data_IF_706654542486
#
_entry.id   IF_706654542486
#
_cell.length_a   1.000
_cell.length_b   1.000
_cell.length_c   1.000
_cell.angle_alpha   90.00
_cell.angle_beta   90.00
_cell.angle_gamma   90.00
#
_symmetry.space_group_name_H-M   'P 1'
#
loop_
_entity.id
_entity.type
_entity.pdbx_description
1 polymer ?
#
# COMPACT_ATOMS: atom_id res chain seq x y z
N UNK A 1 11.04 21.65 22.53
CA UNK A 1 10.41 21.64 21.39
C UNK A 1 10.60 22.78 20.47
N UNK A 2 11.28 22.72 19.39
CA UNK A 2 11.70 23.84 18.58
C UNK A 2 10.25 24.33 17.54
N UNK A 3 10.19 25.35 17.30
CA UNK A 3 8.79 26.05 15.93
C UNK A 3 8.37 25.53 15.15
N UNK A 4 9.90 24.38 14.58
CA UNK A 4 9.43 23.78 13.68
C UNK A 4 8.97 22.50 13.67
N UNK A 5 8.41 21.40 14.68
CA UNK A 5 7.71 20.76 14.95
C UNK A 5 6.37 21.33 15.70
N UNK A 6 5.85 22.77 15.35
CA UNK A 6 4.64 23.04 15.03
C UNK A 6 4.16 23.11 14.14
N UNK A 7 4.83 23.75 13.22
CA UNK A 7 4.35 23.77 11.51
C UNK A 7 4.19 22.65 10.71
N UNK A 8 4.69 21.34 11.26
CA UNK A 8 4.68 20.00 10.92
C UNK A 8 4.24 19.15 11.45
N UNK A 9 3.68 19.18 12.75
CA UNK A 9 3.11 18.53 13.45
C UNK A 9 1.57 18.32 13.59
N UNK A 10 0.74 19.64 13.20
CA UNK A 10 -1.15 19.52 13.44
C UNK A 10 -1.29 18.99 11.53
N UNK A 11 -0.27 19.79 10.60
CA UNK A 11 -0.70 19.33 9.19
C UNK A 11 -0.36 18.00 8.79
N UNK A 12 0.85 17.43 8.95
CA UNK A 12 1.48 15.97 8.43
C UNK A 12 1.11 15.07 9.45
N UNK A 13 1.62 14.89 10.94
CA UNK A 13 2.16 13.80 11.40
C UNK A 13 0.61 13.46 11.97
N UNK A 14 -0.43 14.38 12.50
CA UNK A 14 -1.67 13.65 12.95
C UNK A 14 -2.57 13.72 11.92
N UNK A 15 -2.51 14.18 10.79
CA UNK A 15 -3.13 13.45 9.37
C UNK A 15 -2.53 11.93 9.16
N UNK A 16 -0.93 12.31 9.56
CA UNK A 16 -0.78 10.60 9.06
C UNK A 16 -0.55 9.30 9.72
N UNK A 17 -1.16 9.63 10.80
CA UNK A 17 -1.89 9.02 12.18
C UNK A 17 -3.31 8.82 11.88
N UNK A 18 -4.49 9.96 12.00
CA UNK A 18 -5.71 9.72 12.07
C UNK A 18 -6.23 9.21 10.50
N UNK A 19 -5.08 8.64 9.65
CA UNK A 19 -5.38 8.20 7.77
C UNK A 19 -4.90 6.67 7.71
N UNK A 20 -3.72 6.99 8.96
CA UNK A 20 -3.00 5.72 8.33
C UNK A 20 -3.40 4.18 8.69
N UNK A 21 -3.39 4.58 10.06
CA UNK A 21 -4.58 3.46 11.25
C UNK A 21 -5.83 3.03 10.35
N UNK A 22 -6.69 3.64 9.97
CA UNK A 22 -8.00 2.95 8.78
C UNK A 22 -7.44 2.95 8.08
N UNK A 23 -6.34 3.48 7.10
CA UNK A 23 -6.09 3.11 5.69
C UNK A 23 -5.72 1.37 5.85
N UNK A 24 -5.19 0.72 7.19
CA UNK A 24 -4.50 -0.20 7.37
C UNK A 24 -5.84 -1.06 7.53
N UNK A 25 -6.81 -1.11 8.56
CA UNK A 25 -7.90 -1.12 8.92
C UNK A 25 -8.55 -1.87 7.71
N UNK A 26 -9.07 -1.10 6.90
CA UNK A 26 -9.79 -1.05 5.63
C UNK A 26 -9.21 -2.12 4.58
N UNK A 27 -7.95 -2.43 4.63
CA UNK A 27 -7.20 -3.84 3.81
C UNK A 27 -7.77 -4.76 4.41
N UNK A 28 -8.34 -5.23 5.81
CA UNK A 28 -8.89 -6.13 6.36
C UNK A 28 -10.16 -6.08 5.90
N UNK A 29 -10.98 -5.19 6.76
CA UNK A 29 -12.60 -4.98 6.76
C UNK A 29 -13.34 -4.97 5.41
N UNK A 30 -12.35 -4.31 4.47
CA UNK A 30 -13.19 -4.10 2.82
C UNK A 30 -13.65 -5.28 2.36
N UNK A 31 -12.83 -6.78 2.13
CA UNK A 31 -12.76 -8.06 1.66
C UNK A 31 -13.55 -8.65 2.80
N UNK A 32 -13.71 -8.55 3.89
CA UNK A 32 -14.41 -9.35 5.38
C UNK A 32 -15.71 -8.83 5.02
N UNK A 33 -15.89 -7.89 4.75
CA UNK A 33 -17.62 -6.94 5.17
C UNK A 33 -18.03 -7.32 3.62
N UNK A 34 -17.23 -7.25 2.77
CA UNK A 34 -18.06 -7.97 1.65
C UNK A 34 -18.26 -9.14 1.16
N UNK A 35 -17.94 -10.24 2.04
CA UNK A 35 -18.11 -11.57 2.43
C UNK A 35 -19.49 -11.35 3.54
N UNK A 36 -19.62 -10.77 4.57
CA UNK A 36 -20.91 -10.48 5.36
C UNK A 36 -22.10 -10.22 4.66
N UNK A 37 -21.91 -9.24 3.57
CA UNK A 37 -22.85 -8.91 2.72
C UNK A 37 -23.13 -10.02 1.76
N UNK A 38 -23.24 -10.98 1.88
CA UNK A 38 -23.03 -12.28 0.98
C UNK A 38 -22.31 -12.30 -0.27
N UNK A 39 -21.53 -11.09 -0.12
CA UNK A 39 -20.57 -11.12 -2.01
C UNK A 39 -19.68 -12.63 -1.65
N UNK A 40 -19.39 -13.08 -2.88
CA UNK A 40 -18.15 -14.21 -2.65
C UNK A 40 -16.65 -13.47 -2.38
N UNK A 41 -15.69 -14.52 -2.60
CA UNK A 41 -14.35 -14.10 -2.44
C UNK A 41 -13.71 -13.88 -3.62
N UNK A 42 -14.18 -14.19 -4.80
CA UNK A 42 -13.74 -13.09 -6.06
C UNK A 42 -14.32 -11.58 -5.76
N UNK A 43 -15.77 -11.08 -5.52
CA UNK A 43 -16.15 -10.21 -5.48
C UNK A 43 -14.92 -9.10 -4.55
N UNK A 44 -14.76 -9.69 -3.02
CA UNK A 44 -13.92 -9.21 -2.23
C UNK A 44 -12.72 -9.25 -2.68
N UNK A 45 -11.80 -9.66 -3.26
CA UNK A 45 -10.95 -9.53 -3.88
C UNK A 45 -10.58 -8.42 -5.21
N UNK A 46 -12.01 -8.62 -5.89
CA UNK A 46 -11.96 -7.51 -6.54
C UNK A 46 -12.32 -6.24 -6.31
N UNK A 47 -12.98 -6.00 -5.34
CA UNK A 47 -12.57 -4.48 -4.56
C UNK A 47 -11.78 -3.86 -4.09
N UNK A 48 -10.59 -4.92 -3.66
CA UNK A 48 -9.14 -4.07 -3.30
C UNK A 48 -8.73 -4.18 -4.35
N UNK A 49 -8.45 -5.11 -5.65
CA UNK A 49 -8.00 -4.60 -6.37
C UNK A 49 -8.36 -3.42 -7.09
N UNK A 50 -9.80 -3.12 -7.24
CA UNK A 50 -10.40 -1.90 -7.61
C UNK A 50 -9.44 -0.42 -6.79
N UNK A 51 -9.60 -0.92 -5.49
CA UNK A 51 -8.81 0.09 -4.48
C UNK A 51 -7.41 0.33 -5.41
N UNK A 52 -6.54 -0.49 -5.60
CA UNK A 52 -5.25 0.04 -6.33
C UNK A 52 -5.58 0.58 -7.62
N UNK A 53 -6.25 0.03 -8.65
CA UNK A 53 -6.55 0.98 -9.29
C UNK A 53 -6.71 1.99 -9.98
N UNK A 54 -7.97 2.28 -8.80
CA UNK A 54 -7.83 4.03 -7.98
C UNK A 54 -6.61 4.40 -7.76
N UNK A 55 -6.20 4.27 -6.77
CA UNK A 55 -4.42 4.44 -6.47
C UNK A 55 -3.61 5.01 -8.16
N UNK A 56 -3.58 3.91 -8.72
CA UNK A 56 -2.72 4.14 -10.24
C UNK A 56 -3.40 5.00 -10.43
N UNK A 57 -4.77 5.19 -10.96
CA UNK A 57 -5.19 5.85 -11.91
C UNK A 57 -4.91 7.20 -11.56
N UNK A 58 -5.13 8.08 -10.41
CA UNK A 58 -5.12 9.19 -9.44
C UNK A 58 -3.73 9.59 -9.69
N UNK A 59 -2.42 8.98 -9.76
CA UNK A 59 -1.48 9.35 -9.27
C UNK A 59 -1.04 10.70 -9.76
N UNK A 60 -1.18 10.59 -11.07
CA UNK A 60 -0.73 11.78 -12.61
C UNK A 60 -1.81 13.02 -12.01
N UNK A 61 -3.06 12.55 -12.15
CA UNK A 61 -4.03 13.90 -11.93
C UNK A 61 -3.79 14.10 -10.68
N UNK A 62 -3.33 13.56 -9.44
CA UNK A 62 -3.16 14.14 -8.32
C UNK A 62 -1.91 15.19 -8.42
N UNK A 63 -0.71 14.76 -9.14
CA UNK A 63 0.25 15.85 -9.29
C UNK A 63 0.07 17.29 -9.95
N UNK A 64 -0.95 17.21 -10.87
CA UNK A 64 -1.71 17.94 -11.35
C UNK A 64 -2.29 19.04 -10.96
N UNK A 65 -3.01 18.56 -9.78
CA UNK A 65 -4.13 18.84 -9.06
C UNK A 65 -3.67 19.76 -8.05
N UNK A 66 -2.33 18.97 -7.59
CA UNK A 66 -1.40 19.56 -6.23
C UNK A 66 -0.57 20.92 -7.49
N UNK A 67 0.05 20.80 -8.17
CA UNK A 67 0.71 21.97 -9.15
C UNK A 67 -0.71 23.21 -9.35
N UNK A 68 -1.88 22.92 -9.29
CA UNK A 68 -2.88 23.87 -9.94
C UNK A 68 -3.13 24.29 -8.53
N UNK A 69 -3.73 23.80 -7.86
CA UNK A 69 -4.81 24.54 -6.66
C UNK A 69 -3.75 24.60 -5.17
N UNK A 70 -2.79 23.80 -5.39
CA UNK A 70 -1.59 23.72 -4.23
C UNK A 70 -2.46 22.68 -3.38
N UNK A 71 -0.94 22.48 -2.33
CA UNK A 71 -0.94 21.01 -1.73
C UNK A 71 -2.26 20.91 -1.02
N UNK A 72 -2.31 22.06 0.00
CA UNK A 72 -3.14 22.04 0.99
C UNK A 72 -4.93 21.59 0.45
N UNK A 73 -5.27 22.20 -0.48
CA UNK A 73 -6.50 22.02 -1.13
C UNK A 73 -6.73 20.42 -1.61
N UNK A 74 -5.91 19.80 -2.14
CA UNK A 74 -5.76 18.21 -2.43
C UNK A 74 -5.56 17.94 -1.35
N UNK A 75 -4.89 18.11 -0.27
CA UNK A 75 -4.83 17.00 0.78
C UNK A 75 -6.23 16.86 1.02
N UNK A 76 -6.68 18.09 1.29
CA UNK A 76 -8.21 18.27 1.78
C UNK A 76 -9.19 17.84 0.85
N UNK A 77 -8.95 17.91 -0.11
CA UNK A 77 -10.13 17.26 -1.61
C UNK A 77 -9.99 15.40 -1.23
N UNK A 78 -8.76 15.01 -1.32
CA UNK A 78 -8.72 13.75 -0.92
C UNK A 78 -9.04 13.18 0.35
N UNK A 79 -9.05 13.85 1.61
CA UNK A 79 -9.64 13.35 2.61
C UNK A 79 -11.11 13.81 2.82
N UNK A 80 -11.60 14.59 1.72
CA UNK A 80 -13.48 14.41 1.74
C UNK A 80 -13.51 12.91 0.86
N UNK A 81 -13.14 12.40 -0.71
CA UNK A 81 -13.03 11.15 -1.10
C UNK A 81 -13.04 10.37 -0.08
N UNK A 82 -11.97 10.08 0.78
CA UNK A 82 -11.87 8.94 1.91
C UNK A 82 -12.89 8.96 2.59
N UNK A 83 -13.15 9.58 3.20
CA UNK A 83 -14.34 9.82 4.12
C UNK A 83 -15.69 10.03 3.50
N UNK A 84 -15.98 10.24 2.59
CA UNK A 84 -17.27 10.15 1.94
C UNK A 84 -17.70 8.58 1.82
N UNK A 85 -16.31 7.54 1.11
CA UNK A 85 -16.00 6.14 0.91
C UNK A 85 -16.35 5.20 1.96
N UNK A 86 -15.62 5.70 3.15
CA UNK A 86 -15.81 4.81 4.50
C UNK A 86 -17.24 5.64 5.11
N UNK A 87 -17.87 6.54 4.72
CA UNK A 87 -19.45 7.03 5.35
C UNK A 87 -20.34 6.09 4.71
N UNK A 88 -20.17 6.51 3.21
CA UNK A 88 -20.91 5.27 2.16
C UNK A 88 -20.74 3.74 2.54
N UNK A 89 -19.93 3.37 2.90
CA UNK A 89 -19.67 1.74 3.00
C UNK A 89 -20.35 1.44 4.29
N UNK A 90 -20.76 2.49 5.41
CA UNK A 90 -21.38 1.88 6.38
C UNK A 90 -23.16 2.07 6.14
N UNK A 91 -23.06 2.50 4.62
CA UNK A 91 -24.31 3.40 4.70
C UNK A 91 -25.31 2.17 3.45
N UNK A 92 -24.16 1.54 2.69
CA UNK A 92 -24.55 0.74 1.67
C UNK A 92 -24.37 -0.49 2.26
N UNK A 93 -25.76 -1.56 1.57
CA UNK A 93 -25.84 -3.01 1.81
C UNK A 93 -25.55 -3.50 0.78
N UNK A 94 -25.29 -3.01 -0.69
CA UNK A 94 -25.24 -3.65 -1.83
C UNK A 94 -23.88 -3.62 -2.66
N UNK A 95 -22.87 -5.09 -2.49
CA UNK A 95 -21.72 -5.05 -2.97
C UNK A 95 -21.43 -4.20 -3.96
N UNK A 96 -22.09 -4.05 -5.04
CA UNK A 96 -21.90 -3.34 -6.00
C UNK A 96 -21.26 -2.21 -6.81
N UNK A 97 -21.53 -0.81 -5.40
CA UNK A 97 -21.60 0.00 -4.79
C UNK A 97 -20.34 -0.16 -4.28
N UNK A 98 -19.52 -1.00 -3.59
CA UNK A 98 -18.47 -1.62 -3.14
C UNK A 98 -17.15 -1.14 -4.57
N UNK A 99 -17.63 -1.24 -5.62
CA UNK A 99 -16.49 -1.50 -6.74
C UNK A 99 -15.70 -0.13 -6.60
N UNK A 100 -17.25 0.92 -7.15
CA UNK A 100 -17.15 1.80 -7.12
C UNK A 100 -16.23 2.96 -6.10
N UNK A 101 -16.88 2.53 -4.93
CA UNK A 101 -16.16 2.92 -3.51
C UNK A 101 -14.92 2.79 -3.37
N UNK A 102 -14.34 1.48 -3.36
CA UNK A 102 -13.01 1.28 -3.23
C UNK A 102 -12.15 1.98 -4.42
N UNK A 103 -12.60 2.62 -5.86
CA UNK A 103 -12.10 3.06 -6.37
C UNK A 103 -11.72 4.48 -6.34
N UNK A 104 -12.82 5.30 -5.69
CA UNK A 104 -12.99 6.37 -4.94
C UNK A 104 -11.65 6.45 -3.42
N UNK A 105 -12.37 5.46 -3.06
CA UNK A 105 -11.18 5.41 -1.45
C UNK A 105 -9.31 5.46 -2.07
N UNK A 106 -9.31 4.48 -3.32
CA UNK A 106 -8.23 4.20 -3.92
C UNK A 106 -7.22 5.49 -4.49
N UNK A 107 -7.88 6.64 -5.48
CA UNK A 107 -7.66 7.29 -6.08
C UNK A 107 -7.90 8.27 -4.88
N UNK A 108 -8.73 8.73 -3.58
CA UNK A 108 -8.36 10.04 -2.00
C UNK A 108 -6.96 8.97 -1.70
N UNK A 109 -6.79 7.96 -1.54
CA UNK A 109 -5.15 7.50 -0.72
C UNK A 109 -4.43 7.91 -1.52
N UNK A 110 -3.82 8.01 -2.92
CA UNK A 110 -2.91 8.28 -3.37
C UNK A 110 -3.14 9.84 -3.67
N UNK A 111 -4.26 10.46 -3.96
CA UNK A 111 -4.11 12.19 -3.82
C UNK A 111 -3.92 12.50 -2.52
N UNK A 112 -3.81 11.75 -1.77
CA UNK A 112 -3.74 12.44 -0.20
C UNK A 112 -2.01 12.58 0.13
N UNK A 113 -1.62 11.27 -0.53
CA UNK A 113 -0.28 10.51 -0.44
C UNK A 113 1.05 11.67 -0.45
N UNK A 114 0.31 11.94 -2.39
CA UNK A 114 1.22 12.69 -2.83
C UNK A 114 1.13 14.45 -2.60
N UNK A 115 0.33 14.97 -2.06
CA UNK A 115 -0.41 15.72 -1.70
C UNK A 115 0.41 16.51 -0.46
N UNK A 116 0.41 15.37 0.27
CA UNK A 116 1.53 15.44 1.63
C UNK A 116 2.89 15.54 1.09
N UNK A 117 3.42 14.24 0.46
CA UNK A 117 4.85 14.32 0.05
C UNK A 117 5.24 15.73 -0.91
N UNK A 118 4.44 16.57 -1.81
CA UNK A 118 4.49 17.72 -2.24
C UNK A 118 4.86 18.70 -0.66
N UNK A 119 3.18 18.98 0.09
CA UNK A 119 3.74 20.00 1.15
C UNK A 119 5.00 19.99 2.17
N UNK A 120 5.37 18.35 2.81
CA UNK A 120 6.61 18.64 3.04
C UNK A 120 7.87 18.92 2.21
N UNK A 121 7.72 18.85 0.99
CA UNK A 121 8.99 19.35 0.32
C UNK A 121 8.81 20.94 0.21
N UNK A 122 7.68 21.54 0.38
CA UNK A 122 8.05 22.81 0.44
C UNK A 122 8.00 23.38 1.59
N UNK A 123 7.42 22.64 2.71
CA UNK A 123 7.20 23.41 4.04
C UNK A 123 8.89 22.73 4.53
N UNK A 124 9.51 21.89 4.90
CA UNK A 124 10.88 21.58 5.23
C UNK A 124 11.70 22.08 4.70
N UNK A 125 12.88 22.29 4.93
CA UNK A 125 14.34 22.04 4.75
C UNK A 125 15.01 21.16 4.48
N UNK A 126 15.80 21.08 3.30
CA UNK A 126 16.28 19.54 2.94
C UNK A 126 17.19 19.07 4.04
N UNK A 127 17.80 19.55 4.99
CA UNK A 127 18.15 19.15 6.04
C UNK A 127 16.91 18.37 7.18
N UNK A 128 15.55 18.92 7.36
CA UNK A 128 14.98 18.51 7.94
C UNK A 128 13.96 17.30 7.51
N UNK A 129 13.64 17.64 5.94
CA UNK A 129 12.60 16.63 5.09
C UNK A 129 13.23 15.18 5.59
N UNK A 130 14.47 14.67 5.94
CA UNK A 130 14.77 13.22 6.24
C UNK A 130 14.17 12.49 7.12
N UNK A 131 14.32 13.77 8.64
CA UNK A 131 13.88 12.94 9.86
C UNK A 131 12.08 13.20 9.66
N UNK A 132 11.52 13.95 8.62
CA UNK A 132 10.10 14.03 9.01
C UNK A 132 9.33 13.01 7.99
N UNK A 133 9.84 12.40 6.98
CA UNK A 133 9.79 11.56 5.94
C UNK A 133 9.96 10.25 7.11
N UNK A 134 10.92 10.18 7.97
CA UNK A 134 11.25 8.79 8.70
C UNK A 134 10.70 8.79 9.78
N UNK A 135 9.88 9.99 10.54
CA UNK A 135 8.63 10.15 11.24
C UNK A 135 7.20 9.46 10.66
N UNK A 136 7.26 9.74 9.68
CA UNK A 136 6.07 8.85 8.79
C UNK A 136 6.03 7.82 8.85
N UNK A 137 6.91 7.52 8.18
CA UNK A 137 6.92 5.94 7.81
C UNK A 137 7.39 5.46 9.42
N UNK A 138 7.73 5.83 10.15
CA UNK A 138 7.46 5.17 11.40
C UNK A 138 5.96 5.41 12.05
N UNK A 139 5.07 6.15 11.94
CA UNK A 139 3.89 6.52 11.96
C UNK A 139 2.91 5.31 11.40
N UNK A 140 2.94 5.29 9.55
CA UNK A 140 2.76 4.17 8.95
C UNK A 140 2.89 2.78 9.42
N UNK A 141 4.20 2.45 9.55
CA UNK A 141 4.53 1.00 10.59
C UNK A 141 3.54 0.87 11.44
N UNK A 142 3.38 1.56 12.83
CA UNK A 142 2.95 1.87 13.90
C UNK A 142 0.98 1.31 13.48
N UNK A 143 0.91 2.12 11.99
CA UNK A 143 -0.61 1.80 11.89
C UNK A 143 -0.70 0.24 11.17
N UNK A 144 0.15 -0.04 10.20
CA UNK A 144 0.32 -1.54 10.11
C UNK A 144 -0.08 -2.36 10.73
N UNK A 145 0.51 -1.95 12.29
CA UNK A 145 0.55 -2.80 12.81
C UNK A 145 -0.47 -3.32 13.86
N UNK A 146 -1.15 -1.55 14.16
CA UNK A 146 -2.66 -1.54 14.93
C UNK A 146 -3.40 -1.75 14.19
N UNK A 147 -3.84 -1.17 12.96
CA UNK A 147 -4.67 -1.23 11.87
C UNK A 147 -5.80 -1.95 12.01
N UNK A 148 -4.53 -3.47 11.69
CA UNK A 148 -5.25 -4.81 11.28
C UNK A 148 -6.33 -5.23 12.72
N UNK A 149 -5.85 -5.59 13.92
CA UNK A 149 -6.28 -5.52 14.99
C UNK A 149 -7.35 -5.07 15.72
N UNK A 150 -7.24 -3.71 15.59
CA UNK A 150 -8.12 -2.75 16.27
C UNK A 150 -9.55 -2.45 15.32
N UNK A 151 -9.03 -2.63 13.98
CA UNK A 151 -10.29 -2.26 12.71
C UNK A 151 -10.92 -3.78 13.06
N UNK A 152 -10.42 -4.94 12.90
CA UNK A 152 -11.16 -6.30 13.08
C UNK A 152 -11.83 -6.52 14.68
N UNK A 153 -10.99 -5.84 15.50
CA UNK A 153 -11.45 -5.75 17.04
C UNK A 153 -12.86 -5.16 17.00
N UNK A 154 -13.29 -3.67 16.50
CA UNK A 154 -14.04 -2.88 16.27
C UNK A 154 -15.26 -3.68 15.68
N UNK A 155 -15.03 -4.11 14.23
CA UNK A 155 -15.82 -4.55 13.53
C UNK A 155 -16.64 -5.85 14.36
N UNK A 156 -16.03 -6.81 15.21
CA UNK A 156 -16.62 -7.81 15.70
C UNK A 156 -17.49 -7.78 17.03
N UNK A 157 -17.03 -6.72 17.72
CA UNK A 157 -17.70 -5.56 18.73
C UNK A 157 -19.02 -4.56 18.65
N UNK A 158 -18.85 -3.84 17.28
CA UNK A 158 -19.64 -2.83 17.09
C UNK A 158 -20.48 -3.43 15.51
N UNK A 159 -19.91 -4.01 15.00
CA UNK A 159 -20.80 -4.52 13.39
C UNK A 159 -19.63 -3.35 12.47
N UNK A 160 -19.57 -3.83 11.44
CA UNK A 160 -18.65 -3.69 10.48
C UNK A 160 -19.14 -1.63 9.60
N UNK A 161 -20.52 -1.61 10.05
CA UNK A 161 -20.88 -0.55 9.56
C UNK A 161 -20.71 0.56 10.46
N UNK A 162 -21.00 0.27 12.39
CA UNK A 162 -20.69 1.64 12.90
C UNK A 162 -19.10 1.21 13.12
N UNK A 163 -17.91 0.21 12.67
CA UNK A 163 -16.39 0.36 12.42
C UNK A 163 -16.24 1.38 11.14
N UNK A 164 -16.87 1.67 10.11
CA UNK A 164 -16.39 2.40 9.09
C UNK A 164 -16.79 3.82 9.63
N UNK A 165 -18.43 3.97 9.94
CA UNK A 165 -18.64 5.51 10.91
C UNK A 165 -17.27 6.07 11.48
N UNK A 166 -16.86 4.94 12.59
CA UNK A 166 -15.39 5.54 13.62
C UNK A 166 -14.36 6.00 12.63
N UNK A 167 -14.58 5.13 11.37
CA UNK A 167 -13.06 5.27 10.50
C UNK A 167 -13.39 6.26 9.48
N UNK A 168 -14.10 6.86 9.33
CA UNK A 168 -14.93 8.25 8.79
C UNK A 168 -14.67 9.28 9.76
N UNK A 169 -15.64 9.23 10.71
CA UNK A 169 -14.82 10.30 12.03
C UNK A 169 -13.44 10.63 12.46
N UNK A 170 -12.21 9.46 11.93
CA UNK A 170 -11.22 9.85 12.15
C UNK A 170 -10.31 10.63 10.95
N UNK A 171 -11.02 10.22 9.98
CA UNK A 171 -10.61 11.10 8.61
C UNK A 171 -11.24 12.32 8.65
N UNK A 172 -12.19 12.94 9.78
CA UNK A 172 -12.58 14.20 9.69
C UNK A 172 -11.57 15.04 10.52
N UNK A 173 -11.66 14.10 11.72
CA UNK A 173 -10.42 14.84 13.04
C UNK A 173 -9.44 15.36 11.65
N UNK A 174 -8.39 14.35 11.14
CA UNK A 174 -7.48 14.62 9.84
C UNK A 174 -7.66 16.05 9.21
N UNK A 175 -8.59 15.81 8.84
CA UNK A 175 -9.09 17.16 7.95
C UNK A 175 -9.00 18.39 8.95
N UNK A 176 -9.70 17.98 9.70
CA UNK A 176 -10.11 19.52 10.44
C UNK A 176 -8.60 19.96 11.20
N UNK A 177 -7.40 18.83 11.12
CA UNK A 177 -6.07 19.53 11.28
C UNK A 177 -5.49 20.22 10.28
N UNK A 178 -5.55 19.19 9.15
CA UNK A 178 -4.85 20.09 7.93
C UNK A 178 -5.52 21.10 7.64
N UNK A 179 -7.26 21.60 7.41
CA UNK A 179 -8.00 23.16 7.23
C UNK A 179 -7.65 23.78 8.72
N UNK A 180 -7.51 23.85 9.77
CA UNK A 180 -7.19 24.91 10.42
C UNK A 180 -5.51 25.00 10.65
N UNK A 181 -4.57 24.30 9.69
CA UNK A 181 -2.70 24.66 10.20
C UNK A 181 -2.18 24.39 9.15
N UNK A 182 -2.32 23.41 8.29
CA UNK A 182 -1.68 23.60 7.08
C UNK A 182 -1.63 25.26 6.17
N UNK A 183 -0.23 25.14 5.84
CA UNK A 183 -0.13 26.85 5.35
C UNK A 183 -0.35 26.62 3.80
N UNK A 184 -1.08 27.52 2.99
CA UNK A 184 -1.35 27.60 1.84
C UNK A 184 -0.20 28.04 0.69
N UNK A 185 0.47 27.02 -0.05
CA UNK A 185 1.48 27.51 -0.90
C UNK A 185 0.72 27.52 -1.99
N UNK A 186 1.93 28.79 -2.88
CA UNK A 186 1.79 29.11 -4.26
C UNK A 186 1.69 28.27 -4.51
N UNK A 187 1.04 27.83 -6.43
CA UNK A 187 0.72 27.24 -7.10
C UNK A 187 1.66 27.07 -7.69
N UNK A 188 2.91 26.07 -7.66
CA UNK A 188 3.97 25.76 -8.74
C UNK A 188 3.42 25.21 -10.43
N UNK A 189 3.49 26.28 -11.09
CA UNK A 189 2.74 26.03 -12.53
C UNK A 189 3.96 25.48 -13.41
N UNK A 190 4.86 24.77 -12.87
CA UNK A 190 5.46 23.72 -13.70
C UNK A 190 4.86 22.15 -14.48
N UNK A 191 4.98 22.75 -15.42
CA UNK A 191 4.11 22.22 -17.02
C UNK A 191 4.40 20.71 -17.00
N UNK A 192 3.75 19.64 -16.40
CA UNK A 192 4.45 18.47 -16.78
C UNK A 192 4.69 18.17 -18.20
N UNK A 193 5.58 17.68 -18.88
CA UNK A 193 5.52 17.79 -20.11
C UNK A 193 5.29 16.04 -20.50
N UNK A 194 3.68 15.57 -20.75
CA UNK A 194 3.93 14.59 -21.06
C UNK A 194 5.14 14.14 -22.11
N UNK A 195 5.11 14.42 -23.06
CA UNK A 195 6.32 13.96 -24.27
C UNK A 195 7.78 13.12 -23.90
N UNK A 196 8.12 14.85 -22.32
CA UNK A 196 9.45 13.77 -21.64
C UNK A 196 9.05 12.56 -20.91
N UNK A 197 7.70 12.34 -20.22
CA UNK A 197 7.25 10.95 -19.95
C UNK A 197 7.53 9.91 -20.72
N UNK A 198 7.03 9.81 -21.72
CA UNK A 198 6.77 8.75 -22.76
C UNK A 198 8.27 8.60 -23.48
N UNK A 199 9.09 9.79 -23.71
CA UNK A 199 10.76 9.24 -24.29
C UNK A 199 11.14 8.50 -23.17
N UNK A 200 11.36 9.08 -21.88
CA UNK A 200 12.30 8.76 -20.65
C UNK A 200 11.79 6.76 -20.67
N UNK A 201 10.48 6.65 -21.13
CA UNK A 201 9.55 5.30 -20.67
C UNK A 201 10.51 4.55 -21.55
N UNK A 202 10.83 4.78 -22.93
CA UNK A 202 10.82 4.36 -24.27
C UNK A 202 12.87 4.25 -23.83
N UNK A 203 13.58 5.25 -23.66
CA UNK A 203 15.12 5.43 -23.44
C UNK A 203 15.18 4.28 -22.31
N UNK A 204 14.49 4.20 -21.07
CA UNK A 204 14.77 3.33 -20.05
C UNK A 204 13.88 1.76 -20.25
N UNK A 205 13.99 1.82 -20.99
CA UNK A 205 12.95 0.44 -21.25
C UNK A 205 13.29 -1.10 -20.89
N UNK A 206 14.80 -0.96 -21.16
CA UNK A 206 15.30 -2.10 -20.74
C UNK A 206 15.02 -2.10 -18.98
N UNK A 207 15.51 -0.99 -18.42
CA UNK A 207 15.18 -0.88 -16.98
C UNK A 207 13.72 -1.08 -16.20
N UNK A 208 13.21 -0.84 -16.76
CA UNK A 208 11.67 -1.36 -16.50
C UNK A 208 11.27 -2.51 -17.00
N UNK A 209 11.72 -2.77 -18.23
CA UNK A 209 11.63 -4.57 -18.78
C UNK A 209 12.13 -5.27 -17.35
N UNK A 210 13.07 -5.23 -16.72
CA UNK A 210 13.97 -6.04 -15.69
C UNK A 210 13.47 -5.47 -14.37
N UNK A 211 14.03 -4.69 -13.91
CA UNK A 211 13.74 -4.16 -12.65
C UNK A 211 12.60 -3.56 -12.32
N UNK A 212 11.88 -3.13 -13.47
CA UNK A 212 10.50 -2.59 -13.08
C UNK A 212 9.36 -3.85 -13.47
N UNK A 213 9.89 -4.99 -13.49
CA UNK A 213 8.90 -6.59 -13.58
C UNK A 213 9.24 -6.90 -12.14
N UNK A 214 10.69 -7.21 -12.01
CA UNK A 214 10.36 -7.46 -10.33
C UNK A 214 9.79 -6.64 -9.49
N UNK A 215 9.97 -5.25 -9.51
CA UNK A 215 9.06 -4.25 -8.86
C UNK A 215 7.43 -4.58 -8.66
N UNK A 216 7.22 -5.15 -9.59
CA UNK A 216 5.83 -5.30 -9.90
C UNK A 216 5.29 -6.25 -9.39
N UNK A 217 5.94 -7.42 -9.59
CA UNK A 217 6.14 -8.68 -9.01
C UNK A 217 5.79 -8.46 -7.59
N UNK A 218 6.93 -7.85 -6.91
CA UNK A 218 7.37 -7.68 -5.72
C UNK A 218 6.10 -6.86 -4.99
N UNK A 219 5.12 -6.00 -5.41
CA UNK A 219 3.95 -5.14 -5.02
C UNK A 219 3.14 -6.17 -5.64
N UNK A 220 2.73 -6.87 -6.50
CA UNK A 220 1.56 -8.18 -6.49
C UNK A 220 1.63 -8.91 -5.92
N UNK A 221 2.64 -9.62 -5.12
CA UNK A 221 2.69 -10.37 -4.39
C UNK A 221 2.58 -9.93 -2.65
N UNK A 222 3.12 -8.83 -2.43
CA UNK A 222 2.27 -8.08 -1.37
C UNK A 222 0.76 -7.64 -1.36
N UNK A 223 0.66 -7.30 -2.17
CA UNK A 223 -0.58 -6.90 -2.33
C UNK A 223 -1.78 -8.49 -2.02
N UNK A 224 -1.52 -9.18 -2.99
CA UNK A 224 -2.29 -10.31 -2.66
C UNK A 224 -2.33 -11.03 -1.68
N UNK A 225 -0.83 -11.00 -0.56
CA UNK A 225 -0.98 -11.42 0.69
C UNK A 225 -2.21 -10.68 1.52
N UNK A 226 -2.20 -9.79 1.02
CA UNK A 226 -3.35 -8.56 2.26
C UNK A 226 -5.00 -9.20 1.74
N UNK A 227 -4.95 -9.39 0.59
CA UNK A 227 -6.18 -10.75 0.83
C UNK A 227 -6.67 -11.49 1.03
N UNK A 228 -5.69 -12.52 0.37
CA UNK A 228 -5.51 -14.21 0.50
C UNK A 228 -5.26 -14.33 1.96
N UNK A 229 -4.97 -13.61 3.03
CA UNK A 229 -4.94 -14.29 4.47
C UNK A 229 -6.27 -13.91 5.07
N UNK A 230 -7.12 -12.67 5.19
CA UNK A 230 -7.84 -12.51 5.62
C UNK A 230 -9.49 -13.27 5.22
N UNK A 231 -9.43 -13.16 3.36
CA UNK A 231 -10.11 -14.87 3.05
C UNK A 231 -10.09 -15.42 3.29
N UNK A 232 -8.82 -16.58 3.34
CA UNK A 232 -8.45 -17.55 3.90
C UNK A 232 -8.71 -18.06 5.61
N UNK A 233 -8.83 -16.86 6.26
CA UNK A 233 -9.09 -16.82 7.73
C UNK A 233 -10.51 -16.70 7.68
N UNK A 234 -11.26 -15.99 6.78
CA UNK A 234 -12.73 -15.95 6.92
C UNK A 234 -13.26 -17.62 6.53
N UNK A 235 -12.60 -18.42 5.44
CA UNK A 235 -13.07 -19.51 4.68
C UNK A 235 -12.50 -21.12 5.70
N UNK A 236 -11.54 -20.80 6.73
CA UNK A 236 -11.65 -21.54 7.61
C UNK A 236 -12.65 -20.96 8.85
N UNK A 237 -13.35 -20.07 8.85
CA UNK A 237 -14.39 -19.53 9.74
C UNK A 237 -14.01 -19.17 11.46
N UNK A 238 -12.87 -18.48 10.61
CA UNK A 238 -12.15 -17.59 11.87
C UNK A 238 -12.80 -16.37 12.51
N UNK A 239 -13.09 -15.99 13.69
CA UNK A 239 -13.06 -14.61 13.90
C UNK A 239 -12.65 -13.66 13.49
N UNK A 240 -13.03 -12.43 12.59
CA UNK A 240 -13.08 -10.93 12.50
C UNK A 240 -11.74 -10.95 13.39
N UNK A 241 -11.65 -10.76 14.69
CA UNK A 241 -10.39 -10.51 15.74
C UNK A 241 -9.74 -11.15 15.40
N UNK A 242 -9.39 -12.51 15.16
CA UNK A 242 -8.51 -13.42 14.95
C UNK A 242 -7.77 -13.23 13.53
N UNK A 243 -8.43 -12.88 12.86
CA UNK A 243 -7.58 -12.87 11.25
C UNK A 243 -7.21 -11.26 11.92
N UNK A 244 -7.54 -10.51 12.11
CA UNK A 244 -7.05 -9.54 12.19
C UNK A 244 -5.70 -9.95 13.28
N UNK A 245 -5.85 -10.21 14.09
CA UNK A 245 -4.44 -10.94 15.33
C UNK A 245 -3.54 -11.65 14.35
N UNK A 246 -3.50 -13.03 13.44
CA UNK A 246 -2.49 -13.58 12.36
C UNK A 246 -2.17 -12.25 11.22
N UNK A 247 -3.01 -11.16 11.10
CA UNK A 247 -2.02 -9.93 10.14
C UNK A 247 -1.37 -9.17 10.70
N UNK A 248 -1.68 -8.67 12.14
CA UNK A 248 -0.96 -8.35 12.98
C UNK A 248 0.13 -8.91 13.35
N UNK A 249 0.45 -10.00 14.03
CA UNK A 249 1.49 -10.97 13.70
C UNK A 249 2.34 -10.98 13.04
N UNK A 250 2.05 -11.20 11.50
CA UNK A 250 2.90 -10.94 10.27
C UNK A 250 3.28 -9.77 10.13
N UNK A 251 2.72 -8.37 9.95
CA UNK A 251 3.28 -7.12 9.94
C UNK A 251 4.07 -7.01 11.79
N UNK A 252 3.87 -7.45 12.85
CA UNK A 252 4.96 -7.16 14.06
C UNK A 252 6.63 -7.32 13.34
N UNK A 253 6.37 -8.77 12.48
CA UNK A 253 7.85 -9.68 11.98
C UNK A 253 7.91 -8.85 10.71
N UNK A 254 7.17 -8.35 10.16
CA UNK A 254 7.84 -7.28 9.06
C UNK A 254 8.78 -6.17 9.43
N UNK A 255 7.88 -6.10 10.67
CA UNK A 255 8.67 -4.38 11.10
C UNK A 255 10.06 -4.30 11.60
N UNK A 256 10.07 -5.79 12.69
CA UNK A 256 11.31 -6.18 13.00
C UNK A 256 12.36 -6.63 12.28
N UNK A 257 12.27 -7.01 11.20
CA UNK A 257 12.79 -7.50 10.57
C UNK A 257 13.96 -5.91 9.02
N UNK A 258 12.85 -5.33 9.58
CA UNK A 258 12.66 -3.65 8.45
C UNK A 258 14.43 -3.61 8.69
N UNK A 259 15.20 -3.22 9.59
CA UNK A 259 16.41 -2.69 9.86
C UNK A 259 17.33 -3.55 9.80
N UNK A 260 17.05 -4.72 10.04
CA UNK A 260 18.23 -6.09 9.89
C UNK A 260 18.44 -6.11 8.16
N UNK A 261 17.31 -5.78 7.45
CA UNK A 261 17.23 -5.98 6.36
C UNK A 261 17.84 -5.27 5.20
N UNK A 262 17.63 -3.69 5.65
CA UNK A 262 18.49 -2.54 5.36
C UNK A 262 19.74 -2.87 5.59
N UNK A 263 20.32 -3.27 6.44
CA UNK A 263 21.62 -3.74 7.03
C UNK A 263 22.44 -4.43 6.06
N UNK A 264 22.09 -5.72 5.92
CA UNK A 264 22.37 -6.68 4.65
C UNK A 264 22.43 -6.00 3.67
N UNK A 265 21.36 -5.20 3.00
CA UNK A 265 21.18 -4.76 1.64
C UNK A 265 22.21 -3.52 1.65
N UNK A 266 22.82 -2.91 2.29
CA UNK A 266 23.78 -1.77 2.70
C UNK A 266 25.40 -2.35 2.47
N UNK A 267 25.66 -3.77 3.40
CA UNK A 267 26.99 -4.74 3.40
C UNK A 267 26.63 -5.16 2.21
N UNK A 268 25.90 -6.27 1.68
CA UNK A 268 26.15 -7.48 0.94
C UNK A 268 25.69 -7.30 -0.56
N UNK A 269 25.01 -5.91 -0.69
CA UNK A 269 23.91 -5.13 -2.00
C UNK A 269 22.52 -5.82 -2.31
N UNK A 270 21.89 -5.36 -2.81
CA UNK A 270 20.52 -5.57 -3.00
C UNK A 270 20.02 -7.05 -3.44
N UNK A 271 20.73 -7.52 -3.93
CA UNK A 271 20.50 -8.88 -4.78
C UNK A 271 20.83 -9.72 -3.44
N UNK A 272 21.44 -9.60 -2.49
CA UNK A 272 21.62 -10.54 -1.64
C UNK A 272 20.14 -10.58 -0.59
N UNK A 273 19.49 -9.69 -0.65
CA UNK A 273 17.97 -9.59 0.19
C UNK A 273 16.96 -9.47 -0.88
N UNK A 274 17.11 -9.30 -1.73
CA UNK A 274 16.11 -9.51 -3.31
C UNK A 274 15.97 -10.89 -4.20
N UNK A 275 16.60 -11.40 -4.10
CA UNK A 275 16.22 -12.87 -4.08
C UNK A 275 16.15 -13.54 -3.29
N UNK A 276 16.76 -14.24 -2.06
CA UNK A 276 15.89 -14.86 -0.58
C UNK A 276 14.66 -14.42 -0.65
N UNK A 277 14.39 -12.75 -0.15
CA UNK A 277 12.87 -12.84 -0.09
C UNK A 277 11.56 -12.77 -1.17
N UNK A 278 11.73 -12.33 -2.45
CA UNK A 278 11.03 -13.14 -3.43
C UNK A 278 11.05 -14.87 -3.65
N UNK A 279 11.89 -15.39 -3.28
CA UNK A 279 11.58 -17.42 -3.29
C UNK A 279 11.08 -17.21 -2.26
N UNK A 280 11.33 -17.26 -0.78
CA UNK A 280 10.24 -17.26 0.33
C UNK A 280 9.09 -16.59 -0.26
N UNK A 281 9.01 -15.42 -0.65
CA UNK A 281 7.41 -15.12 -0.35
C UNK A 281 6.61 -15.60 -1.35
N UNK A 282 7.22 -15.99 -2.83
CA UNK A 282 6.90 -16.49 -3.96
C UNK A 282 6.09 -18.29 -2.82
N UNK A 283 6.88 -18.62 -2.03
CA UNK A 283 6.91 -20.11 -1.59
C UNK A 283 5.62 -19.71 -0.37
N UNK A 284 6.40 -19.34 0.17
CA UNK A 284 4.74 -18.64 1.53
C UNK A 284 3.69 -18.27 0.54
N UNK A 285 3.52 -17.47 -0.13
CA UNK A 285 2.30 -17.49 -0.97
C UNK A 285 1.38 -18.91 -1.21
N UNK A 286 2.26 -19.67 -2.00
CA UNK A 286 1.72 -21.03 -2.49
C UNK A 286 1.31 -22.20 -0.89
N UNK A 287 2.16 -21.35 -0.26
CA UNK A 287 1.85 -22.61 1.31
C UNK A 287 0.92 -22.03 1.64
N UNK A 288 -0.10 -20.95 1.49
CA UNK A 288 -1.51 -20.64 1.89
C UNK A 288 -2.16 -21.71 1.44
N UNK A 289 -1.83 -21.96 0.61
CA UNK A 289 -2.98 -23.68 -0.67
C UNK A 289 -3.14 -24.38 0.38
N UNK A 290 -2.19 -24.58 1.56
CA UNK A 290 -2.09 -25.92 2.52
C UNK A 290 -2.58 -25.79 3.77
N UNK A 291 -2.94 -24.31 3.76
CA UNK A 291 -3.46 -24.20 5.31
C UNK A 291 -4.73 -24.44 5.28
N UNK A 292 -4.72 -24.91 6.52
CA UNK A 292 -5.81 -25.79 6.90
C UNK A 292 -7.39 -25.76 8.41
N UNK A 293 -6.30 -24.91 9.20
CA UNK A 293 -6.37 -24.56 10.60
C UNK A 293 -5.75 -23.27 11.04
N UNK A 294 -6.04 -22.49 12.39
CA UNK A 294 -5.33 -20.95 12.56
C UNK A 294 -3.88 -21.49 12.45
N UNK A 295 -3.15 -22.32 13.18
CA UNK A 295 -1.84 -22.65 13.18
C UNK A 295 -0.98 -22.94 11.89
N UNK A 296 -1.44 -23.11 11.02
CA UNK A 296 -1.12 -23.36 10.00
C UNK A 296 -0.93 -22.04 9.03
N UNK A 297 -2.30 -21.21 8.83
CA UNK A 297 -2.70 -20.05 8.89
C UNK A 297 -1.56 -19.17 9.29
N UNK A 298 -1.64 -19.18 10.63
CA UNK A 298 -0.44 -18.25 11.37
C UNK A 298 0.73 -18.01 10.79
N UNK A 299 0.86 -19.94 11.01
CA UNK A 299 2.68 -19.87 10.42
C UNK A 299 2.93 -19.32 9.29
N UNK A 300 2.39 -19.81 8.24
CA UNK A 300 2.66 -19.47 6.97
C UNK A 300 2.62 -17.60 6.97
N UNK A 301 1.97 -17.12 7.66
CA UNK A 301 1.39 -15.63 7.46
C UNK A 301 2.53 -14.92 8.14
N UNK A 302 3.56 -16.01 9.75
CA UNK A 302 4.90 -15.33 9.88
C UNK A 302 5.93 -15.53 9.05
N UNK A 303 6.10 -16.27 7.84
CA UNK A 303 6.46 -16.60 6.79
C UNK A 303 6.58 -15.62 5.63
N UNK A 304 5.16 -14.88 5.45
CA UNK A 304 4.66 -14.36 5.31
C UNK A 304 5.55 -12.72 5.34
N UNK A 305 5.30 -12.72 7.07
CA UNK A 305 6.02 -11.50 7.34
C UNK A 305 7.58 -11.34 6.85
N UNK A 306 7.75 -12.57 7.40
CA UNK A 306 9.86 -12.50 7.34
C UNK A 306 9.57 -12.18 5.99
N UNK A 307 9.55 -12.54 4.84
CA UNK A 307 9.79 -12.29 3.32
C UNK A 307 8.95 -10.72 2.97
N UNK A 308 8.24 -10.06 3.49
CA UNK A 308 8.14 -9.12 3.55
C UNK A 308 8.67 -8.12 3.97
N UNK A 309 9.22 -8.61 5.19
CA UNK A 309 10.34 -7.21 6.20
C UNK A 309 11.39 -7.39 5.56
N UNK A 310 12.27 -8.84 5.03
CA UNK A 310 12.74 -8.95 4.31
C UNK A 310 13.23 -8.21 2.96
N UNK A 311 12.29 -7.73 1.90
CA UNK A 311 11.92 -7.20 1.20
C UNK A 311 11.75 -5.56 0.71
N UNK A 312 11.77 -5.41 2.34
CA UNK A 312 10.94 -3.75 2.64
C UNK A 312 12.21 -2.87 2.26
N UNK A 313 11.35 -1.95 1.19
CA UNK A 313 12.88 -0.93 1.27
C UNK A 313 13.15 -1.59 -0.44
N UNK A 314 13.67 -2.66 -0.75
CA UNK A 314 14.25 -3.11 -2.01
C UNK A 314 13.65 -2.50 -3.07
N UNK A 315 12.04 -2.49 -3.38
CA UNK A 315 11.64 -1.29 -4.66
C UNK A 315 12.16 -0.40 -4.91
N UNK A 316 12.18 0.86 -3.49
CA UNK A 316 12.25 2.61 -3.45
C UNK A 316 13.49 2.36 -3.32
N UNK A 317 14.36 1.31 -3.37
CA UNK A 317 15.95 1.45 -3.36
C UNK A 317 16.51 1.44 -5.19
N UNK A 318 16.13 0.23 -5.47
CA UNK A 318 16.48 -0.27 -6.57
C UNK A 318 15.72 1.12 -8.01
N UNK A 319 14.40 1.74 -7.53
CA UNK A 319 14.43 2.91 -7.84
C UNK A 319 14.60 3.95 -7.97
N UNK A 320 15.57 3.97 -7.13
CA UNK A 320 16.54 5.51 -6.48
C UNK A 320 17.79 5.00 -7.18
N UNK A 321 18.03 3.74 -6.99
CA UNK A 321 19.86 3.61 -7.58
C UNK A 321 19.55 3.74 -9.30
N UNK A 322 18.97 3.50 -9.96
CA UNK A 322 18.49 3.18 -11.72
C UNK A 322 18.35 4.67 -11.82
N UNK A 323 17.65 5.69 -11.09
CA UNK A 323 17.37 7.05 -11.37
C UNK A 323 18.79 7.85 -12.08
N UNK A 324 18.23 8.30 -13.45
CA UNK A 324 18.78 8.90 -13.63
C UNK A 324 18.94 10.63 -12.75
N UNK A 325 20.52 10.90 -12.95
CA UNK A 325 20.18 12.50 -11.72
C UNK A 325 19.54 13.56 -12.65
N UNK A 326 19.40 13.88 -13.67
CA UNK A 326 18.56 15.05 -14.75
C UNK A 326 17.59 14.90 -14.40
N UNK A 327 16.89 13.93 -14.59
CA UNK A 327 15.47 13.89 -14.50
C UNK A 327 14.64 12.30 -13.90
N UNK A 328 15.39 12.14 -12.43
CA UNK A 328 15.30 11.65 -11.12
C UNK A 328 13.45 11.75 -10.80
N UNK A 329 13.37 12.96 -10.65
CA UNK A 329 11.86 13.08 -10.10
C UNK A 329 10.85 12.40 -11.51
N UNK A 330 11.13 12.51 -12.84
CA UNK A 330 10.61 12.01 -14.34
C UNK A 330 10.33 10.28 -13.76
N UNK A 331 11.41 9.46 -13.86
CA UNK A 331 11.66 8.48 -13.63
C UNK A 331 11.42 7.52 -12.49
N UNK A 332 10.77 8.87 -10.92
CA UNK A 332 10.72 8.25 -10.07
C UNK A 332 8.81 7.50 -10.16
N UNK A 333 8.18 8.98 -11.20
CA UNK A 333 7.04 8.96 -11.19
C UNK A 333 6.42 7.85 -11.99
N UNK A 334 7.30 7.63 -12.85
CA UNK A 334 7.18 5.98 -13.84
C UNK A 334 7.16 5.11 -12.89
N UNK A 335 8.72 4.85 -12.01
CA UNK A 335 8.66 3.59 -11.35
C UNK A 335 7.83 3.60 -10.21
N UNK A 336 6.57 4.64 -9.91
CA UNK A 336 5.33 4.21 -8.75
C UNK A 336 4.37 4.03 -9.21
N UNK A 337 4.12 4.35 -10.97
CA UNK A 337 3.11 3.72 -11.62
C UNK A 337 3.30 2.20 -11.53
N UNK A 338 4.47 2.10 -12.26
CA UNK A 338 4.67 0.33 -12.25
C UNK A 338 4.47 0.04 -10.69
N UNK A 339 4.81 -0.05 -9.99
CA UNK A 339 4.44 -0.86 -8.65
C UNK A 339 3.08 -0.68 -8.23
N UNK A 340 2.05 0.50 -8.46
CA UNK A 340 0.84 0.92 -8.19
C UNK A 340 0.19 0.05 -8.83
N UNK A 341 0.82 -0.50 -10.85
CA UNK A 341 -0.16 -1.82 -11.25
C UNK A 341 0.38 -2.93 -10.43
N UNK A 342 1.14 -3.47 -9.94
CA UNK A 342 2.03 -4.44 -9.25
C UNK A 342 0.96 -4.63 -8.38
N UNK A 343 0.35 -3.46 -7.31
CA UNK A 343 -0.56 -3.35 -6.45
C UNK A 343 -1.88 -3.70 -6.35
N UNK A 344 -2.34 -3.25 -7.52
CA UNK A 344 -3.59 -3.12 -8.26
C UNK A 344 -3.73 -4.98 -8.95
N UNK A 345 -2.64 -5.48 -9.31
CA UNK A 345 -2.77 -6.35 -10.28
C UNK A 345 -2.81 -8.00 -9.16
N UNK A 346 -1.98 -7.70 -8.14
CA UNK A 346 -2.25 -9.13 -6.98
C UNK A 346 -3.18 -9.43 -6.47
N UNK A 347 -4.35 -8.46 -6.28
CA UNK A 347 -5.68 -8.71 -5.74
C UNK A 347 -6.56 -9.06 -6.59
N UNK A 348 -6.52 -8.85 -8.07
CA UNK A 348 -7.42 -9.00 -9.15
C UNK A 348 -7.37 -10.15 -10.07
N UNK A 349 -5.83 -10.48 -9.60
CA UNK A 349 -5.08 -12.24 -10.00
C UNK A 349 -5.81 -13.09 -8.83
N UNK A 350 -5.99 -12.22 -7.78
CA UNK A 350 -6.63 -13.49 -7.16
C UNK A 350 -7.92 -13.88 -7.15
N UNK A 351 -8.76 -12.46 -7.40
CA UNK A 351 -10.01 -12.37 -7.78
C UNK A 351 -10.33 -13.26 -9.09
N UNK A 352 -9.48 -13.48 -10.19
CA UNK A 352 -9.56 -13.96 -11.54
C UNK A 352 -9.76 -15.37 -10.66
N UNK A 353 -8.80 -15.93 -10.03
CA UNK A 353 -8.22 -17.13 -9.85
C UNK A 353 -8.98 -17.89 -8.94
N UNK A 354 -9.64 -17.18 -8.51
CA UNK A 354 -11.00 -17.52 -7.31
C UNK A 354 -12.29 -18.25 -8.20
N UNK A 355 -12.12 -17.07 -9.01
CA UNK A 355 -13.82 -17.32 -10.28
C UNK A 355 -13.57 -18.50 -11.27
N UNK A 356 -12.02 -18.74 -11.37
CA UNK A 356 -11.83 -19.91 -12.09
C UNK A 356 -11.49 -21.52 -11.68
N UNK A 357 -11.77 -21.00 -10.08
CA UNK A 357 -11.34 -22.07 -9.13
C UNK A 357 -11.67 -21.94 -7.20
N UNK A 358 -11.04 -22.31 -6.77
CA UNK A 358 -10.54 -21.48 -5.52
C UNK A 358 -9.77 -20.62 -5.21
N UNK A 359 -10.01 -20.49 -3.78
CA UNK A 359 -8.80 -19.84 -2.83
C UNK A 359 -7.54 -19.85 -2.89
N UNK A 360 -7.76 -21.77 -2.57
CA UNK A 360 -6.05 -22.15 -2.67
C UNK A 360 -5.41 -22.18 -4.17
N UNK A 361 -6.50 -22.65 -5.06
CA UNK A 361 -6.02 -22.14 -6.57
C UNK A 361 -5.30 -20.95 -6.63
N UNK A 362 -6.28 -20.02 -6.12
CA UNK A 362 -5.44 -18.51 -6.69
C UNK A 362 -4.08 -17.97 -5.62
N UNK A 363 -3.88 -18.92 -4.22
CA UNK A 363 -2.47 -19.14 -3.61
C UNK A 363 -1.49 -19.75 -4.20
N UNK A 364 -1.67 -20.71 -4.88
CA UNK A 364 -1.05 -21.30 -6.16
C UNK A 364 -0.94 -20.44 -6.95
N UNK A 365 -1.61 -19.71 -7.78
CA UNK A 365 -1.47 -19.25 -8.84
C UNK A 365 -0.34 -18.06 -8.59
N UNK A 366 -0.97 -17.18 -7.44
CA UNK A 366 0.02 -16.22 -7.13
C UNK A 366 1.10 -16.70 -6.59
N UNK A 367 1.36 -17.47 -6.15
CA UNK A 367 3.12 -17.78 -5.82
C UNK A 367 3.55 -18.23 -7.02
N UNK A 368 2.92 -19.31 -7.82
CA UNK A 368 3.71 -19.37 -8.90
C UNK A 368 4.50 -18.11 -10.19
N UNK A 369 3.38 -16.99 -9.89
CA UNK A 369 3.43 -15.55 -10.71
C UNK A 369 4.53 -15.10 -10.04
N UNK A 370 5.00 -15.30 -8.39
CA UNK A 370 6.04 -14.78 -7.68
C UNK A 370 7.36 -15.32 -8.29
N UNK A 371 7.06 -17.05 -8.03
CA UNK A 371 8.98 -17.58 -8.56
C UNK A 371 8.86 -17.30 -10.16
N UNK A 372 7.52 -16.90 -11.00
CA UNK A 372 8.59 -16.31 -11.78
C UNK A 372 9.34 -15.28 -11.93
N UNK A 373 8.32 -14.16 -11.42
CA UNK A 373 9.02 -12.91 -10.98
C UNK A 373 10.57 -13.02 -10.58
N UNK A 374 10.81 -14.11 -9.33
CA UNK A 374 11.51 -14.65 -8.25
C UNK A 374 12.81 -14.84 -9.74
N UNK A 375 12.75 -15.26 -10.40
CA UNK A 375 13.50 -15.71 -11.73
C UNK A 375 14.22 -14.46 -12.30
N UNK A 376 12.89 -13.90 -12.61
CA UNK A 376 13.34 -12.29 -13.63
C UNK A 376 14.33 -11.44 -12.36
N UNK A 377 14.14 -11.51 -11.16
CA UNK A 377 14.70 -10.64 -10.06
C UNK A 377 16.11 -11.14 -10.06
N UNK A 378 16.38 -12.57 -10.09
CA UNK A 378 17.59 -13.42 -10.02
C UNK A 378 18.45 -13.44 -11.15
N UNK A 379 17.86 -13.44 -12.57
CA UNK A 379 18.53 -13.47 -13.50
C UNK A 379 18.84 -12.31 -14.39
N UNK A 380 17.72 -10.65 -13.85
CA UNK A 380 18.15 -9.67 -14.46
C UNK A 380 18.17 -8.07 -14.03
N UNK A 381 18.57 -8.82 -12.41
CA UNK A 381 18.57 -7.27 -11.46
C UNK A 381 19.82 -7.64 -11.46
N UNK A 382 20.62 -6.70 -11.57
CA UNK A 382 22.05 -6.52 -11.88
C UNK A 382 22.25 -5.83 -10.43
N UNK A 383 23.09 -6.00 -9.91
CA UNK A 383 23.97 -5.51 -8.63
C UNK A 383 24.05 -3.64 -8.21
N UNK A 384 23.50 -2.98 -7.74
CA UNK A 384 23.58 -0.98 -8.17
C UNK A 384 24.36 -1.17 -6.67
N UNK A 385 24.68 -2.12 -5.70
CA UNK A 385 25.53 -1.46 -4.94
C UNK A 385 26.79 -1.35 -5.43
N UNK A 386 27.91 -0.22 -5.43
CA UNK A 386 28.67 -0.06 -6.13
C UNK A 386 29.96 -0.24 -4.74
#
# INVERSE_FOLDING_TARGET
MTSIHRGVLFPVYLPAVFLGVPAQAVLILLPLYVLELGGGVAAASAVVGLRGVGMMVADIPAGMLAARFGDRVVMLFAMILIGSAYLTYALVNEVSWFYLLAFINGAGSSTFLLGRMSYITAACSPRERGRVISMIAGSMRGAALLGPLAGAALAEFIGFEATFMCLAATVVLGFLCVAMTAIDDPPDLKKMRWRAVTDLAFEYRGVFATAGIASITFMLMRAARTVLIPLLGAELGLETTVIGLVVSVSAIIDVALFYPAGMIMDRHGRRATAVPSSILFAAALAALSLANDFYSLLAVAIVLGVANGLSTGIVMTLGTDLAPAARRGEFLGLWRLLTDLGSAAGPLTVSLAVTLGSIQAAALCVGALGAAGSLVVYRFVEETLK
#
